data_IF_844725820750
#
_entry.id   IF_844725820750
#
_cell.length_a   1.000
_cell.length_b   1.000
_cell.length_c   1.000
_cell.angle_alpha   90.00
_cell.angle_beta   90.00
_cell.angle_gamma   90.00
#
_symmetry.space_group_name_H-M   'P 1'
#
loop_
_entity.id
_entity.type
_entity.pdbx_description
1 polymer ?
#
# COMPACT_ATOMS: atom_id res chain seq x y z
N UNK A 1 8.31 -16.64 16.25
CA UNK A 1 7.20 -17.87 15.89
C UNK A 1 7.06 -17.18 14.52
N UNK A 2 7.57 -17.87 13.16
CA UNK A 2 7.37 -17.73 12.04
C UNK A 2 5.77 -17.87 11.60
N UNK A 3 5.63 -16.23 10.76
CA UNK A 3 4.51 -16.37 10.13
C UNK A 3 3.91 -16.83 8.71
N UNK A 4 3.50 -17.44 8.02
CA UNK A 4 2.72 -17.45 6.16
C UNK A 4 1.32 -16.84 6.31
N UNK A 5 1.81 -16.69 4.79
CA UNK A 5 0.54 -15.97 4.37
C UNK A 5 0.77 -16.35 2.63
N UNK A 6 -0.43 -17.13 2.14
CA UNK A 6 -0.55 -17.50 0.82
C UNK A 6 -1.61 -16.64 0.18
N UNK A 7 -0.78 -16.16 -0.78
CA UNK A 7 -1.55 -15.32 -2.06
C UNK A 7 -1.85 -16.10 -3.05
N UNK A 8 -2.88 -15.75 -3.54
CA UNK A 8 -3.34 -16.75 -4.92
C UNK A 8 -3.88 -15.61 -6.14
N UNK A 9 -2.82 -15.79 -7.67
CA UNK A 9 -2.68 -14.44 -8.24
C UNK A 9 -1.10 -13.62 -8.13
N UNK A 10 -1.41 -12.55 -8.76
CA UNK A 10 0.01 -11.28 -8.91
C UNK A 10 -0.64 -10.39 -9.73
N UNK A 11 -0.20 -9.19 -9.45
CA UNK A 11 -0.78 -7.68 -10.06
C UNK A 11 0.76 -7.81 -10.72
N UNK A 12 0.63 -7.57 -12.18
CA UNK A 12 1.21 -7.61 -12.95
C UNK A 12 1.52 -6.36 -13.88
N UNK A 13 2.00 -5.90 -14.48
CA UNK A 13 2.24 -4.21 -14.91
C UNK A 13 3.03 -4.67 -16.48
N UNK A 14 2.48 -4.10 -17.81
CA UNK A 14 2.98 -4.16 -19.10
C UNK A 14 4.40 -3.25 -18.90
N UNK A 15 5.38 -3.36 -19.94
CA UNK A 15 6.08 -2.85 -20.87
C UNK A 15 5.86 -1.20 -20.37
N UNK A 16 6.41 -0.48 -19.89
CA UNK A 16 6.34 1.12 -19.56
C UNK A 16 5.27 1.79 -18.76
N UNK A 17 4.31 0.62 -18.21
CA UNK A 17 3.01 0.70 -17.69
C UNK A 17 3.45 1.44 -16.39
N UNK A 18 3.68 -0.08 -14.92
CA UNK A 18 4.29 1.19 -14.29
C UNK A 18 4.86 2.46 -14.03
N UNK A 19 5.92 2.67 -14.98
CA UNK A 19 6.71 4.12 -14.76
C UNK A 19 5.54 5.10 -15.11
N UNK A 20 4.53 5.06 -16.28
CA UNK A 20 3.68 6.06 -16.88
C UNK A 20 2.75 6.18 -15.31
N UNK A 21 2.30 5.00 -14.80
CA UNK A 21 1.35 5.27 -13.24
C UNK A 21 2.08 6.17 -12.28
N UNK A 22 3.57 5.41 -12.45
CA UNK A 22 4.05 6.60 -11.20
C UNK A 22 4.00 8.01 -11.75
N UNK A 23 4.40 8.17 -13.25
CA UNK A 23 4.52 9.87 -13.29
C UNK A 23 3.59 10.40 -13.61
N UNK A 24 2.00 10.01 -13.53
CA UNK A 24 0.79 10.51 -13.00
C UNK A 24 0.52 10.57 -11.79
N UNK A 25 1.34 10.08 -10.53
CA UNK A 25 0.73 10.46 -9.31
C UNK A 25 -0.50 9.12 -8.54
N UNK A 26 -0.31 7.72 -9.47
CA UNK A 26 -1.09 6.81 -9.17
C UNK A 26 -0.86 5.85 -8.27
N UNK A 27 0.45 5.89 -8.15
CA UNK A 27 0.97 5.31 -7.07
C UNK A 27 1.94 6.17 -6.14
N UNK A 28 2.26 5.74 -4.89
CA UNK A 28 2.87 6.07 -3.88
C UNK A 28 4.13 4.78 -3.64
N UNK A 29 5.41 4.99 -3.66
CA UNK A 29 6.56 3.99 -3.42
C UNK A 29 7.33 4.29 -2.16
N UNK A 30 7.28 3.09 -1.26
CA UNK A 30 7.32 3.39 0.34
C UNK A 30 8.27 2.16 0.86
N UNK A 31 8.82 2.17 1.77
CA UNK A 31 9.84 1.12 2.33
C UNK A 31 8.88 0.34 2.31
N UNK A 32 9.02 -1.35 2.41
CA UNK A 32 7.95 -2.32 3.19
C UNK A 32 8.93 -2.77 4.32
N UNK A 33 8.12 -3.07 5.82
CA UNK A 33 8.24 -3.89 6.31
C UNK A 33 7.75 -5.35 6.56
N UNK A 34 9.46 -6.48 7.57
CA UNK A 34 8.99 -7.62 7.88
C UNK A 34 7.44 -7.79 7.59
N UNK A 35 7.10 -6.76 8.79
CA UNK A 35 5.72 -7.17 9.11
C UNK A 35 4.59 -7.20 8.31
N UNK A 36 4.65 -6.14 7.63
CA UNK A 36 3.53 -5.86 6.45
C UNK A 36 2.66 -7.14 5.99
N UNK A 37 3.36 -8.31 5.07
CA UNK A 37 3.21 -9.42 4.46
C UNK A 37 2.51 -10.23 6.17
N UNK A 38 2.98 -10.03 7.44
CA UNK A 38 2.01 -10.85 8.79
C UNK A 38 1.73 -10.61 9.16
N UNK A 39 0.70 -9.03 9.06
CA UNK A 39 0.12 -8.14 9.69
C UNK A 39 -1.23 -8.84 10.08
N UNK A 40 -1.45 -8.96 10.98
CA UNK A 40 -2.74 -9.83 12.07
C UNK A 40 -3.78 -9.20 11.43
N UNK A 41 -4.26 -8.31 10.61
CA UNK A 41 -5.03 -7.06 10.41
C UNK A 41 -5.13 -6.58 8.79
N UNK A 42 -4.62 -7.60 8.13
CA UNK A 42 -4.99 -7.12 6.67
C UNK A 42 -5.73 -6.07 6.36
N UNK A 43 -6.68 -6.12 6.40
CA UNK A 43 -7.67 -5.06 5.80
C UNK A 43 -7.32 -3.74 6.66
N UNK A 44 -6.62 -3.37 8.10
CA UNK A 44 -6.22 -2.32 7.92
C UNK A 44 -4.76 -1.64 8.03
N UNK A 45 -3.47 -2.67 6.95
CA UNK A 45 -2.49 -2.59 5.90
C UNK A 45 -2.28 -1.29 5.77
N UNK A 46 -3.21 -0.88 4.55
CA UNK A 46 -3.04 0.43 3.90
C UNK A 46 -2.33 1.38 4.69
N UNK A 47 -3.20 1.83 5.60
CA UNK A 47 -3.37 2.95 7.06
C UNK A 47 -2.47 2.82 7.51
N UNK A 48 -2.01 1.53 7.81
CA UNK A 48 -1.04 0.78 8.94
C UNK A 48 0.28 1.77 8.11
N UNK A 49 0.88 1.20 6.72
CA UNK A 49 1.91 1.67 6.07
C UNK A 49 1.78 3.05 5.39
N UNK A 50 0.96 3.79 5.13
CA UNK A 50 0.95 5.15 5.03
C UNK A 50 1.00 6.00 6.55
N UNK A 51 0.63 5.62 7.57
CA UNK A 51 0.44 6.41 8.71
C UNK A 51 2.17 5.98 9.29
N UNK A 52 2.66 5.39 9.28
CA UNK A 52 4.44 5.03 9.57
C UNK A 52 5.42 5.79 8.92
N UNK A 53 5.01 6.49 7.55
CA UNK A 53 5.91 7.87 6.40
C UNK A 53 5.86 8.72 7.32
N UNK A 54 7.25 9.25 7.23
CA UNK A 54 7.47 10.35 7.41
C UNK A 54 7.24 11.66 6.74
N UNK A 55 6.75 11.52 5.74
CA UNK A 55 6.30 12.29 4.91
C UNK A 55 4.89 12.90 4.66
N UNK A 56 4.23 13.30 4.00
CA UNK A 56 2.70 14.24 4.50
C UNK A 56 1.71 12.87 3.52
N UNK A 57 2.36 11.77 3.45
CA UNK A 57 1.87 10.69 2.63
C UNK A 57 0.76 9.70 4.32
N UNK A 58 1.45 10.72 5.43
CA UNK A 58 0.85 9.88 6.84
C UNK A 58 -1.10 10.41 6.93
N UNK A 59 -0.64 12.00 6.59
CA UNK A 59 -2.13 12.53 6.17
C UNK A 59 -2.93 11.60 5.57
N UNK A 60 -2.83 11.02 4.49
CA UNK A 60 -2.87 10.72 3.40
C UNK A 60 -4.36 9.07 4.12
N UNK A 61 -3.77 8.76 5.48
CA UNK A 61 -4.01 7.50 5.83
C UNK A 61 -5.31 7.79 6.52
N UNK A 62 -5.55 8.79 6.48
CA UNK A 62 -7.32 9.05 6.73
C UNK A 62 -7.89 9.40 6.20
N UNK A 63 -7.86 8.97 4.60
CA UNK A 63 -8.91 9.62 3.66
C UNK A 63 -9.74 8.45 4.07
N UNK A 64 -11.17 8.46 3.78
CA UNK A 64 -12.19 7.44 3.84
C UNK A 64 -11.92 6.17 3.05
N UNK A 65 -12.28 5.28 3.16
CA UNK A 65 -12.52 4.16 2.23
C UNK A 65 -13.01 4.59 1.23
N UNK A 66 -13.90 5.09 1.31
CA UNK A 66 -14.94 5.51 0.05
C UNK A 66 -14.59 7.17 -0.63
N UNK A 67 -13.75 7.11 -1.63
CA UNK A 67 -13.68 8.29 -2.02
C UNK A 67 -14.69 9.59 -2.41
N UNK A 68 -16.09 9.08 -2.15
CA UNK A 68 -17.21 9.74 -2.44
C UNK A 68 -17.57 10.44 -1.23
N UNK A 69 -16.81 10.17 0.23
CA UNK A 69 -16.82 10.53 1.36
C UNK A 69 -15.87 11.86 1.78
N UNK A 70 -15.65 12.48 0.70
CA UNK A 70 -14.72 13.82 0.90
C UNK A 70 -15.31 15.18 0.64
#
# INVERSE_FOLDING_TARGET
LGSLRIFAGYAGWGPGQLEGELSEGAWYVVESEPGDVSSPRPEQLWRAVLRRQRSELAMIATYPDDPSLN
#
